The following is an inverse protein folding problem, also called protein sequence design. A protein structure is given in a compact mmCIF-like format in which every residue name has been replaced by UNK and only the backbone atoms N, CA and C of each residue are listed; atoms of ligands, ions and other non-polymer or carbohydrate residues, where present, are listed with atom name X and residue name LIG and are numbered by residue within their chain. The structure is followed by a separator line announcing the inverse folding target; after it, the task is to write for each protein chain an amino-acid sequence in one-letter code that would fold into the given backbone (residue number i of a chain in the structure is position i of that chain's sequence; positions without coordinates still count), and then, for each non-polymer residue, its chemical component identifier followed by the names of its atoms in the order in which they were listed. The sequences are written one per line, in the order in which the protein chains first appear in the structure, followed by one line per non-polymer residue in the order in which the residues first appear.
data_IF_558695320585
#
_entry.id   IF_558695320585
#
_cell.length_a   1.000
_cell.length_b   1.000
_cell.length_c   1.000
_cell.angle_alpha   90.00
_cell.angle_beta   90.00
_cell.angle_gamma   90.00
#
_symmetry.space_group_name_H-M   'P 1'
#
loop_
_entity.id
_entity.type
_entity.pdbx_description
1 polymer ?
#
# COMPACT_ATOMS: atom_id res chain seq x y z
N UNK A 1 11.67 -32.93 54.10
CA UNK A 1 11.36 -31.37 53.78
C UNK A 1 12.46 -30.65 53.26
N UNK A 2 12.88 -31.60 52.05
CA UNK A 2 13.80 -30.57 50.96
C UNK A 2 13.20 -30.83 49.55
N UNK A 3 12.31 -31.31 49.38
CA UNK A 3 12.13 -32.14 47.96
C UNK A 3 10.97 -30.87 47.75
N UNK A 4 10.41 -30.18 48.34
CA UNK A 4 8.86 -29.15 48.00
C UNK A 4 9.74 -27.74 47.44
N UNK A 5 10.80 -27.34 48.44
CA UNK A 5 11.79 -26.17 47.61
C UNK A 5 12.19 -25.96 46.39
N UNK A 6 12.66 -27.03 45.89
CA UNK A 6 13.44 -27.28 44.72
C UNK A 6 12.29 -27.40 43.48
N UNK A 7 10.94 -28.29 43.55
CA UNK A 7 10.34 -27.91 42.64
C UNK A 7 9.55 -26.86 42.19
N UNK A 8 9.42 -26.08 43.64
CA UNK A 8 9.06 -24.85 43.57
C UNK A 8 10.07 -23.43 42.69
N UNK A 9 11.20 -23.86 42.80
CA UNK A 9 12.47 -22.95 42.51
C UNK A 9 12.30 -23.17 40.74
N UNK A 10 12.07 -24.34 40.41
CA UNK A 10 11.98 -24.95 39.21
C UNK A 10 10.96 -24.97 38.36
N UNK A 11 10.17 -24.83 38.90
CA UNK A 11 8.50 -24.15 38.33
C UNK A 11 8.38 -22.14 38.53
N UNK A 12 9.32 -21.61 39.34
CA UNK A 12 9.16 -20.12 38.72
C UNK A 12 10.27 -19.89 37.46
N UNK A 13 11.34 -20.97 37.24
CA UNK A 13 12.72 -20.69 36.59
C UNK A 13 11.94 -21.07 34.59
N UNK A 14 11.09 -21.67 35.04
CA UNK A 14 10.50 -22.46 33.61
C UNK A 14 9.40 -20.67 33.55
N UNK A 15 8.39 -20.89 34.31
CA UNK A 15 7.60 -19.64 34.32
C UNK A 15 7.89 -18.13 33.55
N UNK A 16 9.15 -18.14 34.62
CA UNK A 16 10.42 -17.26 33.51
C UNK A 16 10.55 -17.25 32.03
N UNK A 17 11.18 -18.10 32.27
CA UNK A 17 11.58 -18.60 30.60
C UNK A 17 10.54 -18.47 29.46
N UNK A 18 9.34 -18.87 30.35
CA UNK A 18 7.87 -18.75 29.19
C UNK A 18 8.03 -16.99 28.69
N UNK A 19 7.80 -16.82 29.53
CA UNK A 19 7.64 -14.62 29.78
C UNK A 19 8.48 -15.10 28.81
N UNK A 20 10.16 -14.61 28.95
CA UNK A 20 10.73 -14.28 28.30
C UNK A 20 10.45 -14.44 26.51
N UNK A 21 9.76 -15.47 26.60
CA UNK A 21 9.47 -16.04 24.80
C UNK A 21 8.41 -14.98 24.25
N UNK A 22 7.48 -14.18 24.64
CA UNK A 22 6.66 -13.81 24.68
C UNK A 22 6.98 -12.52 24.11
N UNK A 23 7.65 -11.98 22.93
CA UNK A 23 7.89 -11.16 22.28
C UNK A 23 6.50 -10.49 21.84
N UNK A 24 6.31 -9.43 21.77
CA UNK A 24 5.08 -8.56 21.71
C UNK A 24 5.32 -8.63 20.03
N UNK A 25 3.77 -9.59 19.86
CA UNK A 25 3.71 -8.89 17.85
C UNK A 25 3.13 -7.64 17.85
N UNK A 26 4.90 -6.73 17.85
CA UNK A 26 4.66 -5.77 17.41
C UNK A 26 4.14 -5.47 15.74
N UNK A 27 3.01 -5.62 15.01
CA UNK A 27 2.84 -5.45 14.19
C UNK A 27 3.61 -4.47 13.28
N UNK A 28 4.45 -4.62 12.55
CA UNK A 28 5.39 -3.96 11.92
C UNK A 28 4.78 -2.65 11.05
N UNK A 29 5.40 -1.66 12.15
CA UNK A 29 5.11 -0.24 11.84
C UNK A 29 5.37 -0.05 10.91
N UNK A 30 4.90 -0.29 9.76
CA UNK A 30 5.42 0.07 8.26
C UNK A 30 5.72 1.78 8.11
N UNK A 31 6.98 2.57 8.00
CA UNK A 31 7.65 3.16 7.87
C UNK A 31 6.48 4.03 7.14
N UNK A 32 6.14 5.48 7.37
CA UNK A 32 5.58 6.49 6.85
C UNK A 32 6.22 7.24 5.56
N UNK A 33 5.74 8.34 4.89
CA UNK A 33 4.38 7.47 3.96
C UNK A 33 4.66 6.03 3.15
N UNK A 34 3.69 5.41 2.67
CA UNK A 34 3.70 4.56 1.41
C UNK A 34 2.34 4.11 0.64
N UNK A 35 2.34 3.45 -0.57
CA UNK A 35 1.78 3.70 -1.42
C UNK A 35 0.55 2.36 -0.59
N UNK A 36 -0.93 2.47 -1.26
CA UNK A 36 -1.59 1.15 -1.08
C UNK A 36 -2.31 1.70 -1.87
N UNK A 37 -3.63 0.39 -2.40
CA UNK A 37 -4.34 1.04 -3.50
C UNK A 37 -6.01 0.29 -3.09
N UNK A 38 -6.88 0.72 -3.83
CA UNK A 38 -8.44 0.62 -3.25
C UNK A 38 -8.76 -0.69 -3.42
N UNK A 39 -8.74 -1.61 -2.55
CA UNK A 39 -8.96 -3.38 -2.84
C UNK A 39 -10.18 -3.36 -3.85
N UNK A 40 -11.60 -2.80 -2.95
CA UNK A 40 -12.65 -2.83 -4.11
C UNK A 40 -12.99 -2.01 -5.03
N UNK A 41 -14.21 -2.29 -5.58
CA UNK A 41 -14.70 -1.49 -6.40
C UNK A 41 -15.41 -0.11 -6.05
N UNK A 42 -16.21 -0.32 -4.85
CA UNK A 42 -16.30 1.42 -4.17
C UNK A 42 -15.82 1.17 -2.60
N UNK A 43 -15.01 2.04 -2.38
CA UNK A 43 -14.43 2.82 -1.18
C UNK A 43 -14.79 3.52 -0.85
N UNK A 44 -15.18 3.77 0.96
CA UNK A 44 -15.36 4.96 1.50
C UNK A 44 -14.03 5.59 2.43
N UNK A 45 -14.25 7.22 1.97
CA UNK A 45 -13.58 7.77 2.87
C UNK A 45 -14.10 8.72 3.78
N UNK A 46 -14.05 8.62 5.14
CA UNK A 46 -14.38 9.67 6.02
C UNK A 46 -13.62 10.23 6.54
N UNK A 47 -14.14 11.50 7.55
CA UNK A 47 -13.22 12.79 7.80
C UNK A 47 -12.92 11.88 8.95
N UNK A 48 -12.73 11.22 9.78
CA UNK A 48 -12.47 10.51 11.27
C UNK A 48 -12.06 9.35 10.75
N UNK A 49 -11.14 8.18 11.92
CA UNK A 49 -10.81 7.20 11.86
C UNK A 49 -12.15 6.66 12.70
N UNK A 50 -13.02 6.42 12.35
CA UNK A 50 -14.03 4.95 12.37
C UNK A 50 -15.08 5.47 11.95
N UNK A 51 -16.34 4.30 11.94
CA UNK A 51 -16.96 4.37 11.14
C UNK A 51 -18.77 4.99 11.36
N UNK A 52 -18.47 5.70 12.97
CA UNK A 52 -19.26 6.38 13.22
C UNK A 52 -19.04 7.94 12.28
N UNK A 53 -18.13 8.31 11.86
CA UNK A 53 -17.82 9.59 11.24
C UNK A 53 -18.24 9.75 9.59
N UNK A 54 -18.69 10.71 9.32
CA UNK A 54 -19.57 11.14 7.98
C UNK A 54 -18.95 10.59 6.95
N UNK A 55 -19.21 9.75 6.09
CA UNK A 55 -18.48 9.89 4.40
C UNK A 55 -18.38 10.78 3.80
N UNK A 56 -17.17 10.93 3.31
CA UNK A 56 -16.68 12.52 2.41
C UNK A 56 -16.77 12.31 1.34
N UNK A 57 -16.40 11.09 0.71
CA UNK A 57 -16.27 10.68 -0.62
C UNK A 57 -16.21 9.10 -1.00
N UNK A 58 -17.14 8.72 -1.32
CA UNK A 58 -17.30 7.33 -2.13
C UNK A 58 -16.60 7.38 -3.52
N UNK A 59 -14.84 6.64 -3.37
CA UNK A 59 -14.31 5.96 -4.77
C UNK A 59 -15.34 5.02 -5.19
N UNK A 60 -15.33 4.67 -6.66
CA UNK A 60 -15.95 4.33 -7.76
C UNK A 60 -14.77 3.43 -8.75
N UNK A 61 -13.40 3.32 -8.00
CA UNK A 61 -12.15 2.91 -8.61
C UNK A 61 -11.07 2.00 -8.38
N UNK A 62 -11.24 0.30 -8.14
CA UNK A 62 -10.72 -0.65 -7.42
C UNK A 62 -9.12 -0.44 -8.26
N UNK A 63 -7.98 -1.06 -7.42
CA UNK A 63 -7.07 -0.23 -7.71
C UNK A 63 -6.29 0.98 -7.61
N UNK A 64 -6.95 2.23 -7.28
CA UNK A 64 -6.59 3.31 -7.34
C UNK A 64 -6.02 3.55 -6.61
N UNK A 65 -4.49 4.27 -6.79
CA UNK A 65 -3.52 4.18 -5.98
C UNK A 65 -3.82 5.47 -4.94
N UNK A 66 -3.11 4.82 -3.16
CA UNK A 66 -3.31 6.14 -2.48
C UNK A 66 -2.26 6.05 -1.54
N UNK A 67 -1.59 7.71 -1.41
CA UNK A 67 -0.78 7.38 -0.51
C UNK A 67 -0.83 7.87 0.91
N UNK A 68 -0.36 6.48 1.98
CA UNK A 68 -1.25 6.62 3.12
C UNK A 68 0.24 7.63 4.12
N UNK A 69 -0.44 8.59 4.88
CA UNK A 69 0.55 9.26 5.59
C UNK A 69 0.11 9.64 6.85
N UNK A 70 -0.44 8.82 7.35
CA UNK A 70 -0.99 8.27 8.78
C UNK A 70 -1.63 7.39 9.04
N UNK A 71 -1.31 6.67 10.01
CA UNK A 71 -2.10 5.01 10.74
C UNK A 71 -2.44 5.58 11.87
N UNK A 72 -3.85 5.66 12.61
CA UNK A 72 -4.52 5.55 13.54
C UNK A 72 -5.48 3.80 13.84
N UNK A 73 -4.98 2.76 14.46
CA UNK A 73 -5.35 1.72 14.75
C UNK A 73 -5.91 0.83 13.45
N UNK A 74 -7.20 1.01 13.08
CA UNK A 74 -7.49 0.32 11.73
C UNK A 74 -7.70 0.88 10.55
N UNK A 75 -7.24 2.26 10.66
CA UNK A 75 -8.30 3.67 10.13
C UNK A 75 -6.57 4.10 9.38
N UNK A 76 -6.39 4.31 7.91
CA UNK A 76 -5.59 5.16 7.23
C UNK A 76 -6.18 6.20 6.70
N UNK A 77 -5.03 7.85 7.00
CA UNK A 77 -5.45 8.44 6.90
C UNK A 77 -4.70 8.56 5.54
N UNK A 78 -5.63 8.71 4.35
CA UNK A 78 -4.54 8.73 3.17
C UNK A 78 -5.25 10.29 2.21
N UNK A 79 -3.87 10.39 1.13
CA UNK A 79 -3.94 11.17 0.18
C UNK A 79 -3.98 10.66 -1.08
N UNK A 80 -5.22 11.39 -1.66
CA UNK A 80 -5.49 10.97 -3.24
C UNK A 80 -4.90 11.63 -4.10
N UNK A 81 -5.03 11.21 -5.44
CA UNK A 81 -4.38 11.65 -7.06
C UNK A 81 -4.74 13.41 -6.99
N UNK A 82 -6.02 13.99 -6.53
CA UNK A 82 -5.97 15.02 -6.64
C UNK A 82 -5.82 15.79 -5.40
N UNK A 83 -5.39 15.40 -4.39
CA UNK A 83 -4.65 15.91 -3.13
C UNK A 83 -5.58 16.03 -2.12
N UNK A 84 -6.81 15.29 -2.05
CA UNK A 84 -7.80 15.04 -0.84
C UNK A 84 -7.69 14.14 -0.08
N UNK A 85 -7.92 14.78 1.63
CA UNK A 85 -7.36 13.70 2.31
C UNK A 85 -8.34 13.21 2.90
N UNK A 86 -8.16 11.54 3.70
CA UNK A 86 -9.17 11.46 4.68
C UNK A 86 -9.30 10.02 5.11
N UNK A 87 -9.84 9.51 5.82
CA UNK A 87 -9.57 7.98 6.58
C UNK A 87 -10.29 6.78 5.73
N UNK A 88 -9.33 5.89 5.66
CA UNK A 88 -9.66 4.73 4.55
C UNK A 88 -9.27 3.66 6.12
N UNK A 89 -10.79 3.13 5.99
CA UNK A 89 -10.51 1.01 7.04
C UNK A 89 -9.18 0.33 6.04
N UNK A 90 -8.17 0.23 6.78
CA UNK A 90 -7.59 -0.83 6.67
C UNK A 90 -7.69 -1.78 5.94
N UNK A 91 -9.30 -2.38 6.07
CA UNK A 91 -10.13 -3.32 5.27
C UNK A 91 -9.69 -3.34 3.71
N UNK A 92 -10.04 -2.17 3.41
CA UNK A 92 -10.58 -1.37 1.80
C UNK A 92 -9.65 -1.29 1.22
N UNK A 93 -7.91 -1.14 1.65
CA UNK A 93 -6.85 -1.23 1.26
C UNK A 93 -6.08 -2.20 0.72
N UNK A 94 -5.73 -2.88 0.06
CA UNK A 94 -4.74 -3.46 -0.34
C UNK A 94 -3.28 -3.18 -0.85
N UNK A 95 -2.41 -3.66 -0.13
CA UNK A 95 -0.69 -3.39 0.12
C UNK A 95 0.00 -3.22 -0.79
N UNK A 96 -1.29 -3.90 -2.12
CA UNK A 96 -0.04 -3.99 -3.64
C UNK A 96 0.00 -2.40 -4.11
N UNK A 97 0.92 -2.70 -4.79
CA UNK A 97 1.68 -0.87 -5.39
C UNK A 97 0.78 -1.09 -6.78
N UNK A 98 -0.07 -0.01 -6.16
CA UNK A 98 -1.16 0.54 -7.88
C UNK A 98 -0.45 2.17 -7.90
N UNK A 99 -0.65 1.88 -9.68
CA UNK A 99 -0.36 3.15 -9.83
C UNK A 99 -1.60 3.71 -11.10
N UNK A 100 -1.60 5.32 -11.08
CA UNK A 100 -2.84 5.77 -12.02
C UNK A 100 -2.10 6.51 -13.57
N UNK A 101 -2.59 6.44 -14.46
CA UNK A 101 -1.12 7.62 -15.85
C UNK A 101 -1.91 8.57 -15.58
N UNK A 102 -0.93 9.67 -15.40
CA UNK A 102 -1.32 11.07 -15.45
C UNK A 102 -0.32 12.07 -16.31
N UNK A 103 -0.98 13.67 -16.35
CA UNK A 103 -0.04 14.21 -17.54
C UNK A 103 -1.42 14.35 -18.59
N UNK A 104 -0.60 15.04 -19.78
CA UNK A 104 -1.38 15.84 -20.57
C UNK A 104 -1.25 14.52 -21.81
N UNK A 105 -2.41 14.00 -22.43
CA UNK A 105 -2.19 13.35 -23.71
C UNK A 105 -2.09 11.95 -23.32
N UNK A 106 -2.27 11.07 -24.53
CA UNK A 106 -1.61 9.55 -24.19
C UNK A 106 -0.63 8.93 -23.71
N UNK A 107 -0.75 8.33 -22.77
CA UNK A 107 0.69 7.77 -22.33
C UNK A 107 1.14 6.64 -23.27
N UNK A 108 2.31 6.38 -23.74
CA UNK A 108 2.66 5.44 -24.68
C UNK A 108 3.29 4.23 -23.34
N UNK A 109 3.06 2.70 -24.20
CA UNK A 109 3.53 1.62 -23.19
C UNK A 109 3.72 0.86 -24.26
N UNK A 110 5.06 0.76 -24.23
CA UNK A 110 6.51 0.09 -24.84
C UNK A 110 6.61 -1.31 -24.63
N UNK A 111 7.48 -2.35 -25.46
CA UNK A 111 8.02 -3.59 -25.05
C UNK A 111 8.47 -3.83 -24.02
N UNK A 112 9.50 -2.46 -23.91
CA UNK A 112 10.59 -2.68 -23.34
C UNK A 112 11.65 -1.37 -22.35
N UNK A 113 12.11 -0.93 -21.27
CA UNK A 113 12.10 0.32 -20.78
C UNK A 113 13.42 0.79 -21.35
N UNK A 114 12.68 1.16 -23.08
CA UNK A 114 13.44 2.17 -24.00
C UNK A 114 13.06 2.60 -24.80
N UNK A 115 13.02 4.24 -25.38
CA UNK A 115 12.52 5.30 -25.72
C UNK A 115 12.46 4.55 -27.54
N UNK A 116 13.29 3.69 -27.97
CA UNK A 116 13.46 3.23 -29.22
C UNK A 116 12.15 1.94 -29.16
N UNK A 117 12.47 1.51 -28.29
CA UNK A 117 11.19 -0.04 -28.17
C UNK A 117 10.20 -0.03 -28.92
N UNK A 118 9.66 -1.20 -29.61
CA UNK A 118 8.19 -0.91 -30.06
C UNK A 118 7.52 -0.45 -29.11
N UNK A 119 6.10 0.56 -29.66
CA UNK A 119 5.07 0.95 -28.76
C UNK A 119 4.01 -0.28 -29.29
N UNK A 120 3.55 -0.76 -27.96
CA UNK A 120 2.35 -1.90 -28.16
C UNK A 120 1.31 -1.22 -27.99
N UNK A 121 0.93 -0.34 -27.48
CA UNK A 121 -0.23 0.38 -27.31
C UNK A 121 -0.16 1.61 -26.15
N UNK A 122 -1.23 2.63 -26.41
CA UNK A 122 -1.69 4.18 -25.40
C UNK A 122 -2.46 3.64 -24.18
N UNK A 123 -1.84 4.56 -22.97
CA UNK A 123 -3.21 4.44 -22.14
C UNK A 123 -4.05 6.01 -22.19
N UNK A 124 -4.91 5.85 -21.87
CA UNK A 124 -5.38 7.71 -21.20
C UNK A 124 -5.08 7.78 -19.55
N UNK A 125 -4.52 8.90 -19.45
CA UNK A 125 -4.74 9.79 -18.02
C UNK A 125 -6.28 8.71 -17.54
N UNK A 126 -5.67 8.74 -16.19
CA UNK A 126 -7.34 8.09 -15.21
C UNK A 126 -6.92 6.42 -15.12
N UNK A 127 -6.15 5.80 -16.16
CA UNK A 127 -6.29 4.56 -16.40
C UNK A 127 -5.35 4.29 -15.16
N UNK A 128 -5.91 2.67 -14.39
CA UNK A 128 -5.48 2.12 -13.28
C UNK A 128 -4.53 1.15 -13.64
N UNK A 129 -3.36 0.52 -12.78
CA UNK A 129 -2.64 -0.55 -13.31
C UNK A 129 -1.95 -0.99 -12.07
N UNK A 130 -1.36 -2.16 -11.87
CA UNK A 130 0.08 -2.62 -10.94
C UNK A 130 0.85 -2.12 -11.36
N UNK A 131 1.64 -1.91 -10.56
CA UNK A 131 3.07 -1.47 -11.00
C UNK A 131 3.95 -3.04 -10.36
N UNK A 132 5.25 -3.29 -11.46
CA UNK A 132 5.60 -4.74 -11.51
C UNK A 132 7.21 -4.22 -10.69
N UNK A 133 7.69 -3.34 -11.72
CA UNK A 133 9.19 -2.94 -11.09
C UNK A 133 9.15 -1.30 -11.88
N UNK A 134 10.37 -1.05 -11.11
CA UNK A 134 10.90 0.36 -12.17
C UNK A 134 12.20 -0.18 -12.01
N UNK A 135 13.01 1.03 -13.31
CA UNK A 135 14.22 0.65 -13.32
C UNK A 135 14.74 1.92 -14.23
N UNK A 136 15.41 2.69 -13.84
CA UNK A 136 15.48 4.25 -14.12
C UNK A 136 14.24 5.43 -14.12
N UNK A 137 13.96 5.39 -15.41
CA UNK A 137 12.78 6.48 -15.94
C UNK A 137 11.78 5.39 -16.23
N UNK A 138 11.78 4.63 -16.39
CA UNK A 138 11.07 3.18 -16.66
C UNK A 138 9.83 2.55 -15.62
N UNK A 139 8.78 2.25 -16.06
CA UNK A 139 8.21 1.56 -15.02
C UNK A 139 7.47 0.40 -15.56
N UNK A 140 7.45 -0.81 -15.55
CA UNK A 140 6.60 -2.14 -15.88
C UNK A 140 5.76 -2.16 -15.28
N UNK A 141 4.64 -2.00 -16.28
CA UNK A 141 3.25 -1.91 -15.20
C UNK A 141 1.94 -2.92 -16.07
N UNK A 142 1.15 -3.58 -15.29
CA UNK A 142 0.42 -4.41 -15.67
C UNK A 142 -1.19 -3.87 -15.89
N UNK A 143 -1.94 -3.70 -16.95
CA UNK A 143 -3.15 -3.33 -16.88
C UNK A 143 -4.09 -4.20 -17.67
N UNK A 144 -5.15 -4.48 -16.44
CA UNK A 144 -5.92 -5.53 -17.05
C UNK A 144 -5.11 -6.86 -17.85
N UNK A 145 -4.01 -7.66 -17.78
CA UNK A 145 -3.02 -8.34 -18.10
C UNK A 145 -2.18 -8.11 -18.69
N UNK A 146 -2.19 -6.78 -19.20
CA UNK A 146 -1.38 -6.79 -20.37
C UNK A 146 -0.89 -6.08 -20.04
N UNK A 147 0.65 -6.29 -19.75
CA UNK A 147 2.14 -5.89 -19.51
C UNK A 147 2.91 -4.73 -20.50
N UNK A 148 3.53 -4.04 -20.12
CA UNK A 148 3.92 -3.23 -20.76
C UNK A 148 4.97 -2.00 -20.07
N UNK A 149 6.10 -1.22 -20.58
CA UNK A 149 7.17 -0.38 -20.02
C UNK A 149 6.34 1.04 -20.28
N UNK A 150 6.68 1.68 -19.82
CA UNK A 150 5.83 3.33 -19.33
C UNK A 150 6.77 4.51 -18.77
N UNK A 151 7.09 5.84 -19.61
CA UNK A 151 7.88 6.48 -18.21
C UNK A 151 7.30 6.70 -16.82
N UNK A 152 7.84 7.05 -16.08
CA UNK A 152 7.53 7.13 -14.22
C UNK A 152 7.05 7.97 -14.31
N UNK A 153 7.31 9.07 -15.12
CA UNK A 153 6.89 10.38 -14.85
C UNK A 153 5.60 10.56 -15.20
N UNK A 154 4.77 9.46 -16.21
CA UNK A 154 3.25 9.50 -16.70
C UNK A 154 2.90 8.88 -15.81
N UNK A 155 3.13 8.34 -14.73
CA UNK A 155 2.31 7.75 -13.26
C UNK A 155 2.60 8.39 -12.18
N UNK A 156 1.18 8.33 -11.27
CA UNK A 156 1.26 8.39 -10.01
C UNK A 156 1.31 7.24 -9.05
N UNK A 157 2.14 7.01 -7.94
CA UNK A 157 1.80 6.03 -7.20
C UNK A 157 3.75 5.01 -7.65
N UNK A 158 4.37 5.82 -8.78
CA UNK A 158 5.40 5.25 -8.52
C UNK A 158 7.04 5.85 -8.08
N UNK A 159 6.49 6.79 -7.52
CA UNK A 159 7.46 7.20 -6.49
C UNK A 159 7.91 6.42 -5.53
N UNK A 160 9.63 6.45 -4.96
CA UNK A 160 9.95 5.34 -4.01
C UNK A 160 9.32 6.18 -2.63
N UNK A 161 8.50 5.49 -1.41
CA UNK A 161 8.59 6.15 -0.24
C UNK A 161 9.16 5.16 0.65
N UNK A 162 9.41 5.77 1.94
CA UNK A 162 10.37 4.85 3.06
C UNK A 162 9.54 3.69 3.55
N UNK A 163 8.20 3.63 3.35
CA UNK A 163 7.43 2.48 3.79
C UNK A 163 7.32 1.39 2.47
N UNK A 164 7.74 1.54 1.39
CA UNK A 164 7.50 0.77 0.33
C UNK A 164 8.90 -0.09 -0.03
N UNK A 165 9.57 -0.56 0.97
CA UNK A 165 10.28 -1.73 1.41
C UNK A 165 10.01 -2.83 2.11
#
# INVERSE_FOLDING_TARGET
MLGFRNLFVLAMALAAALAALAAPLRAQDRALPYWASLRYDEVRMRVGPSEEYPIEWVYKRKGLPVKVVRVREGWRLVEDPEGARGWIARSQLDPARGVMVVGAGLADVRASASPTSALNWRAQPGVVANLLRCRESWCEVDIAGRKGWTLRERLWGAEDLPGDE
#
